data_IF_571084244119
#
_entry.id   IF_571084244119
#
_cell.length_a   1.000
_cell.length_b   1.000
_cell.length_c   1.000
_cell.angle_alpha   90.00
_cell.angle_beta   90.00
_cell.angle_gamma   90.00
#
_symmetry.space_group_name_H-M   'P 1'
#
loop_
_entity.id
_entity.type
_entity.pdbx_description
1 polymer ?
#
# COMPACT_ATOMS: atom_id res chain seq x y z
N UNK A 1 16.43 -2.07 -11.18
CA UNK A 1 16.62 -1.15 -10.33
C UNK A 1 15.52 -1.34 -9.59
N UNK A 2 15.15 -0.91 -7.93
CA UNK A 2 14.12 -1.38 -7.01
C UNK A 2 13.40 -0.12 -6.92
N UNK A 3 11.90 -0.13 -6.50
CA UNK A 3 11.36 1.15 -6.50
C UNK A 3 10.29 0.75 -4.63
N UNK A 4 10.82 1.35 -4.10
CA UNK A 4 9.94 1.90 -2.52
C UNK A 4 8.70 2.35 -2.10
N UNK A 5 7.75 1.84 -1.86
CA UNK A 5 6.52 2.16 -1.06
C UNK A 5 5.83 2.03 0.16
N UNK A 6 5.59 3.24 0.69
CA UNK A 6 5.03 2.78 2.20
C UNK A 6 4.26 1.83 1.82
N UNK A 7 4.14 0.66 3.04
CA UNK A 7 2.90 -0.60 3.09
C UNK A 7 1.98 -0.10 3.65
N UNK A 8 0.73 0.09 2.99
CA UNK A 8 -0.50 0.44 3.28
C UNK A 8 -1.55 -0.66 2.97
N UNK A 9 -2.78 -0.51 3.59
CA UNK A 9 -3.77 -1.60 3.27
C UNK A 9 -4.21 -0.92 2.30
N UNK A 10 -4.84 -1.70 1.17
CA UNK A 10 -5.33 -1.05 -0.33
C UNK A 10 -6.99 -0.39 0.19
N UNK A 11 -7.10 -0.43 1.80
CA UNK A 11 -7.93 0.45 1.91
C UNK A 11 -7.79 0.76 3.97
N UNK A 12 -8.00 1.97 4.03
CA UNK A 12 -7.18 2.43 5.40
C UNK A 12 -8.51 3.16 6.15
N UNK A 13 -8.57 2.93 7.56
CA UNK A 13 -8.90 4.16 8.41
C UNK A 13 -7.90 4.58 8.94
N UNK A 14 -8.15 6.42 9.05
CA UNK A 14 -7.26 6.70 9.99
C UNK A 14 -7.94 6.97 11.04
N UNK A 15 -7.17 6.50 12.14
CA UNK A 15 -7.27 7.01 13.83
C UNK A 15 -7.29 8.56 14.33
N UNK A 16 -7.58 8.89 15.47
CA UNK A 16 -7.61 10.07 15.87
C UNK A 16 -6.23 11.48 15.85
N UNK A 17 -4.96 10.33 15.44
CA UNK A 17 -3.90 10.39 15.16
C UNK A 17 -3.43 10.89 13.62
N UNK A 18 -4.33 10.31 12.68
CA UNK A 18 -3.61 10.44 10.96
C UNK A 18 -3.28 8.78 10.98
N UNK A 19 -3.26 7.95 11.56
CA UNK A 19 -2.43 6.47 11.40
C UNK A 19 -3.03 5.81 10.86
N UNK A 20 -2.71 4.90 10.11
CA UNK A 20 -3.60 3.71 9.40
C UNK A 20 -3.82 2.93 10.14
N UNK A 21 -5.16 2.10 10.76
CA UNK A 21 -5.85 1.59 11.57
C UNK A 21 -6.36 0.34 10.96
N UNK A 22 -6.02 -0.62 10.76
CA UNK A 22 -6.55 -2.07 10.48
C UNK A 22 -7.80 -2.40 11.54
N UNK A 23 -7.03 -2.37 12.81
CA UNK A 23 -8.49 -2.78 13.76
C UNK A 23 -9.89 -1.75 13.35
N UNK A 24 -9.71 -0.68 13.60
CA UNK A 24 -10.76 0.04 12.91
C UNK A 24 -11.49 -0.16 11.61
N UNK A 25 -10.47 -0.81 10.62
CA UNK A 25 -11.40 -1.14 9.25
C UNK A 25 -12.09 -2.77 9.56
N UNK A 26 -11.43 -3.36 10.50
CA UNK A 26 -11.72 -5.07 10.45
C UNK A 26 -13.64 -4.84 11.49
N UNK A 27 -13.45 -3.86 12.39
CA UNK A 27 -15.04 -3.64 13.31
C UNK A 27 -15.65 -2.22 12.56
N UNK A 28 -15.68 -1.97 11.08
CA UNK A 28 -16.32 -0.89 11.18
C UNK A 28 -17.67 -0.83 11.24
N UNK A 29 -18.30 -1.86 10.78
CA UNK A 29 -20.06 -1.55 11.31
C UNK A 29 -20.52 -1.06 12.07
N UNK A 30 -19.85 0.04 13.01
CA UNK A 30 -20.41 0.90 13.85
C UNK A 30 -19.56 2.05 14.06
N UNK A 31 -18.81 2.70 12.74
CA UNK A 31 -17.88 3.83 12.75
C UNK A 31 -18.29 4.60 11.75
N UNK A 32 -18.72 6.12 12.20
CA UNK A 32 -18.71 7.14 11.34
C UNK A 32 -17.46 7.27 10.48
N UNK A 33 -16.76 7.21 10.69
CA UNK A 33 -15.07 7.40 10.53
C UNK A 33 -15.14 7.09 8.77
N UNK A 34 -14.52 8.28 7.75
CA UNK A 34 -14.27 8.02 6.59
C UNK A 34 -13.37 6.72 6.04
N UNK A 35 -13.67 6.25 5.06
CA UNK A 35 -12.71 4.76 4.71
C UNK A 35 -11.64 5.66 3.24
N UNK A 36 -10.47 5.46 3.90
CA UNK A 36 -9.70 6.25 2.57
C UNK A 36 -8.98 4.82 1.26
N UNK A 37 -9.12 5.36 0.10
CA UNK A 37 -8.62 4.03 -0.67
C UNK A 37 -7.29 4.99 -1.13
N UNK A 38 -6.26 3.81 -1.05
CA UNK A 38 -5.14 3.77 -1.49
C UNK A 38 -4.38 3.38 -2.72
N UNK A 39 -4.63 3.65 -3.47
CA UNK A 39 -4.10 2.68 -5.32
C UNK A 39 -2.85 2.80 -5.02
N UNK A 40 -2.47 1.98 -5.33
CA UNK A 40 -0.44 1.64 -5.58
C UNK A 40 -0.39 0.98 -6.96
N UNK A 41 -0.87 0.65 -7.85
CA UNK A 41 -1.26 0.27 -9.23
C UNK A 41 -1.92 -0.06 -10.42
N UNK A 42 -1.90 0.48 -11.70
CA UNK A 42 -3.11 0.51 -12.82
C UNK A 42 -2.87 -0.84 -13.25
N UNK A 43 -3.91 -1.75 -13.51
CA UNK A 43 -3.82 -2.76 -13.84
C UNK A 43 -4.70 -2.81 -15.47
N UNK A 44 -5.73 -1.42 -15.65
CA UNK A 44 -6.63 -1.43 -16.37
C UNK A 44 -6.66 -0.26 -16.54
N UNK A 45 -6.63 0.31 -17.83
CA UNK A 45 -7.04 2.09 -18.18
C UNK A 45 -7.83 1.87 -19.63
N UNK A 46 -8.88 2.48 -19.86
CA UNK A 46 -9.93 2.18 -20.97
C UNK A 46 -9.63 1.17 -21.83
N UNK A 47 -10.05 -0.04 -20.91
CA UNK A 47 -10.12 -1.51 -21.52
C UNK A 47 -8.92 -1.93 -22.15
N UNK A 48 -7.77 -1.07 -22.31
CA UNK A 48 -6.57 -1.63 -22.44
C UNK A 48 -5.74 -2.86 -20.93
N UNK A 49 -5.43 -3.76 -21.08
CA UNK A 49 -5.01 -4.67 -19.93
C UNK A 49 -3.56 -4.30 -19.94
N UNK A 50 -2.98 -3.58 -18.38
CA UNK A 50 -1.71 -3.53 -18.61
C UNK A 50 -0.74 -4.16 -17.61
N UNK A 51 -1.34 -5.78 -17.10
CA UNK A 51 -0.92 -6.63 -16.77
C UNK A 51 0.67 -6.78 -17.34
N UNK A 52 1.03 -7.08 -18.54
CA UNK A 52 1.97 -7.39 -18.86
C UNK A 52 2.68 -5.96 -19.39
N UNK A 53 2.55 -4.96 -19.06
CA UNK A 53 3.69 -3.99 -18.61
C UNK A 53 4.15 -3.57 -17.99
N UNK A 54 5.60 -3.17 -17.89
CA UNK A 54 6.60 -2.87 -16.68
C UNK A 54 6.08 -1.81 -15.80
N UNK A 55 5.97 -2.37 -14.59
CA UNK A 55 5.45 -1.14 -12.91
C UNK A 55 5.95 0.27 -13.48
N UNK A 56 7.21 0.41 -13.80
CA UNK A 56 7.71 1.90 -14.30
C UNK A 56 6.31 2.62 -15.64
N UNK A 57 6.16 1.63 -16.40
CA UNK A 57 5.38 2.21 -17.64
C UNK A 57 4.00 2.31 -16.56
N UNK A 58 3.38 1.47 -15.81
CA UNK A 58 2.13 1.93 -15.54
C UNK A 58 1.95 2.72 -14.57
N UNK A 59 3.21 3.03 -13.69
CA UNK A 59 3.24 4.05 -12.75
C UNK A 59 3.31 5.36 -13.59
N UNK A 60 4.28 6.01 -14.67
CA UNK A 60 3.86 6.39 -15.73
C UNK A 60 2.56 6.75 -16.08
N UNK A 61 1.35 6.01 -16.50
CA UNK A 61 0.40 5.67 -16.95
C UNK A 61 -0.69 6.57 -15.76
N UNK A 62 -0.15 6.29 -14.27
CA UNK A 62 -1.13 6.82 -13.20
C UNK A 62 -0.97 8.29 -13.01
N UNK A 63 0.72 8.60 -13.07
CA UNK A 63 1.02 10.04 -13.11
C UNK A 63 0.31 10.95 -14.11
N UNK A 64 0.45 10.58 -15.23
CA UNK A 64 -0.02 11.35 -16.59
C UNK A 64 -1.49 11.31 -16.52
N UNK A 65 -2.22 10.04 -16.46
CA UNK A 65 -4.08 9.87 -16.59
C UNK A 65 -4.42 10.21 -15.69
N UNK A 66 -4.03 9.69 -14.72
CA UNK A 66 -5.06 9.52 -13.81
C UNK A 66 -4.75 10.57 -12.27
N UNK A 67 -3.96 11.19 -12.08
CA UNK A 67 -3.59 11.65 -10.68
C UNK A 67 -4.55 12.80 -10.50
N UNK A 68 -4.52 13.45 -11.44
CA UNK A 68 -5.29 14.81 -11.63
C UNK A 68 -6.60 14.30 -11.24
N UNK A 69 -7.21 12.78 -11.98
CA UNK A 69 -9.01 13.01 -11.43
C UNK A 69 -9.13 12.39 -10.46
N UNK A 70 -7.92 11.52 -9.43
CA UNK A 70 -7.90 11.91 -7.99
C UNK A 70 -8.59 12.59 -7.09
N UNK A 71 -9.71 12.10 -6.18
CA UNK A 71 -10.10 12.93 -5.36
C UNK A 71 -10.49 12.27 -4.10
N UNK A 72 -10.71 12.68 -2.97
CA UNK A 72 -10.93 11.97 -1.66
C UNK A 72 -12.26 11.18 -1.61
N UNK A 73 -12.27 9.94 -1.21
CA UNK A 73 -11.48 9.40 -0.43
C UNK A 73 -10.38 8.64 -0.90
N UNK A 74 -10.10 8.68 -2.42
CA UNK A 74 -9.47 8.22 -3.41
C UNK A 74 -7.98 8.44 -3.21
N UNK A 75 -7.01 8.17 -2.64
CA UNK A 75 -5.29 7.96 -2.87
C UNK A 75 -4.17 7.77 -3.62
N UNK A 76 -3.27 7.95 -4.04
CA UNK A 76 -2.41 7.22 -4.64
C UNK A 76 -1.07 7.21 -3.67
N UNK A 77 -0.68 5.52 -3.30
CA UNK A 77 0.34 5.43 -2.74
C UNK A 77 1.90 5.55 -3.64
N UNK A 78 2.40 6.78 -4.06
CA UNK A 78 3.69 7.39 -4.32
C UNK A 78 4.90 6.50 -4.27
N UNK A 79 5.79 6.37 -5.13
CA UNK A 79 6.98 6.26 -4.51
C UNK A 79 7.53 7.29 -3.74
N UNK A 80 8.50 6.58 -2.80
CA UNK A 80 9.79 7.18 -2.10
C UNK A 80 10.92 7.37 -2.56
N UNK A 81 11.42 8.60 -2.58
CA UNK A 81 12.82 8.53 -3.10
C UNK A 81 13.33 9.36 -2.19
N UNK A 82 14.14 8.90 -1.69
CA UNK A 82 14.97 8.58 -0.41
C UNK A 82 16.12 7.36 -0.03
N UNK A 83 17.06 7.52 0.47
CA UNK A 83 17.90 6.35 1.08
C UNK A 83 16.82 5.02 1.96
N UNK A 84 17.17 4.23 1.90
CA UNK A 84 16.64 2.66 2.80
C UNK A 84 16.36 3.02 3.92
N UNK A 85 17.70 3.97 4.53
CA UNK A 85 18.16 4.03 6.41
C UNK A 85 17.06 4.86 6.43
N UNK A 86 16.52 6.32 5.84
CA UNK A 86 15.42 7.50 5.94
C UNK A 86 14.22 6.73 6.26
N UNK A 87 14.24 6.10 4.95
CA UNK A 87 12.77 5.36 4.90
C UNK A 87 12.49 4.49 6.12
N UNK A 88 13.34 3.74 6.37
CA UNK A 88 13.34 3.16 7.93
C UNK A 88 12.62 3.78 8.53
N UNK A 89 13.74 4.84 9.14
CA UNK A 89 13.28 5.97 10.26
C UNK A 89 12.26 6.29 10.19
N UNK A 90 11.61 6.86 8.94
CA UNK A 90 10.38 7.50 8.66
C UNK A 90 9.06 6.74 8.89
N UNK A 91 9.07 5.05 8.98
CA UNK A 91 8.04 4.65 9.06
C UNK A 91 8.07 3.94 10.34
N UNK A 92 9.47 3.94 10.88
CA UNK A 92 9.23 3.78 12.60
C UNK A 92 8.71 4.93 13.37
N UNK A 93 9.41 6.00 13.11
CA UNK A 93 8.01 7.21 13.55
C UNK A 93 6.70 7.78 13.52
N UNK A 94 6.62 7.29 12.18
CA UNK A 94 5.13 7.12 11.72
C UNK A 94 4.29 5.82 12.31
N UNK A 95 4.79 5.01 12.85
CA UNK A 95 4.44 4.08 13.32
C UNK A 95 3.52 3.42 12.53
N UNK A 96 4.23 2.81 11.08
CA UNK A 96 3.67 2.38 9.70
C UNK A 96 4.18 1.12 9.61
N UNK A 97 3.29 0.05 9.04
CA UNK A 97 3.83 -1.47 9.45
C UNK A 97 4.93 -1.60 9.00
N UNK A 98 5.44 -0.66 7.80
CA UNK A 98 6.65 -1.34 6.78
C UNK A 98 6.34 -1.05 5.74
N UNK A 99 7.87 -1.56 4.61
CA UNK A 99 7.81 -1.05 3.08
C UNK A 99 7.71 -1.99 2.19
N UNK A 100 7.71 -1.84 0.93
CA UNK A 100 7.50 -2.62 0.10
C UNK A 100 8.41 -2.30 -0.94
N UNK A 101 9.03 -2.97 -1.69
CA UNK A 101 9.90 -3.05 -2.43
C UNK A 101 9.20 -3.47 -4.03
N UNK A 102 9.01 -3.06 -4.79
CA UNK A 102 8.84 -3.77 -6.06
C UNK A 102 9.60 -3.38 -7.50
N UNK A 103 10.13 -4.37 -8.14
CA UNK A 103 11.16 -4.23 -9.53
C UNK A 103 10.64 -3.45 -10.36
N UNK A 104 11.20 -2.78 -10.93
CA UNK A 104 10.77 -1.43 -11.80
C UNK A 104 10.60 -2.01 -12.95
N UNK A 105 10.72 -3.23 -13.65
CA UNK A 105 11.20 -3.57 -15.01
C UNK A 105 10.05 -4.97 -14.79
N UNK A 106 9.25 -5.15 -13.79
CA UNK A 106 8.31 -5.92 -13.31
C UNK A 106 7.03 -5.83 -13.97
N UNK A 107 6.18 -7.01 -14.50
CA UNK A 107 4.81 -7.03 -14.82
C UNK A 107 3.99 -7.24 -13.97
N UNK A 108 2.82 -7.06 -13.90
CA UNK A 108 1.96 -7.63 -12.62
C UNK A 108 1.56 -8.95 -13.37
N UNK A 109 2.03 -9.74 -11.80
CA UNK A 109 1.41 -11.79 -11.91
C UNK A 109 0.59 -11.93 -11.14
N UNK A 110 -1.07 -12.04 -11.82
CA UNK A 110 -2.15 -12.21 -10.90
C UNK A 110 -1.90 -13.91 -9.84
N UNK A 111 -2.00 -13.30 -8.41
CA UNK A 111 -2.29 -14.56 -7.81
C UNK A 111 -0.95 -15.30 -7.55
N UNK A 112 0.16 -14.63 -7.99
CA UNK A 112 1.42 -15.35 -7.78
C UNK A 112 2.48 -14.31 -6.99
N UNK A 113 3.28 -15.35 -6.04
CA UNK A 113 4.43 -15.06 -5.35
C UNK A 113 6.04 -14.80 -5.73
N UNK A 114 6.20 -14.13 -7.15
CA UNK A 114 7.20 -14.02 -8.13
C UNK A 114 8.88 -13.57 -6.85
N UNK A 115 8.85 -12.59 -6.24
CA UNK A 115 9.53 -12.29 -5.23
C UNK A 115 9.87 -10.96 -5.91
N UNK A 116 9.14 -10.81 -7.45
CA UNK A 116 9.38 -8.89 -7.97
C UNK A 116 8.88 -8.43 -6.68
N UNK A 117 8.13 -8.40 -5.97
CA UNK A 117 7.21 -7.38 -4.62
C UNK A 117 8.11 -7.91 -3.23
N UNK A 118 8.71 -7.37 -2.75
CA UNK A 118 9.06 -8.08 -1.43
C UNK A 118 8.62 -6.78 -0.65
N UNK A 119 7.94 -7.66 0.81
CA UNK A 119 7.18 -6.91 1.73
C UNK A 119 8.61 -7.20 2.73
N UNK A 120 8.75 -5.46 3.39
CA UNK A 120 9.72 -5.44 4.84
C UNK A 120 9.26 -5.14 6.20
N UNK A 121 8.23 -5.99 6.67
CA UNK A 121 7.83 -5.43 7.82
C UNK A 121 9.00 -4.96 8.93
N UNK A 122 8.69 -3.84 9.62
CA UNK A 122 9.51 -2.64 10.68
C UNK A 122 8.63 -3.55 12.37
N UNK A 123 7.48 -3.57 12.55
CA UNK A 123 6.75 -3.86 13.90
C UNK A 123 7.59 -5.86 13.24
N UNK A 124 7.62 -6.10 14.77
CA UNK A 124 7.80 -7.15 14.96
C UNK A 124 6.42 -7.61 15.41
N UNK A 125 5.85 -8.73 14.83
CA UNK A 125 4.38 -9.43 15.02
C UNK A 125 4.65 -10.92 14.79
N UNK A 126 3.66 -11.62 15.05
CA UNK A 126 3.70 -12.94 15.32
C UNK A 126 2.33 -13.88 14.91
N UNK A 127 2.26 -14.84 14.12
CA UNK A 127 0.44 -14.70 13.90
C UNK A 127 0.54 -16.11 14.89
N UNK A 128 -0.59 -15.91 15.71
CA UNK A 128 -1.14 -16.89 16.87
C UNK A 128 -2.30 -17.30 16.22
N UNK A 129 -2.99 -18.66 17.16
CA UNK A 129 -4.41 -18.98 16.82
C UNK A 129 -4.94 -18.74 18.26
N UNK A 130 -6.32 -17.76 18.08
CA UNK A 130 -6.80 -17.40 19.76
C UNK A 130 -7.28 -18.59 19.99
N UNK A 131 -7.10 -19.59 21.87
CA UNK A 131 -7.48 -20.22 21.74
C UNK A 131 -8.52 -19.95 23.43
N UNK A 132 -8.82 -18.63 23.33
CA UNK A 132 -10.23 -18.38 24.69
C UNK A 132 -9.50 -17.08 24.63
N UNK A 133 -10.88 -16.61 25.43
CA UNK A 133 -10.71 -15.16 25.61
C UNK A 133 -11.27 -14.82 27.33
N UNK A 134 -10.84 -13.91 28.01
CA UNK A 134 -11.46 -13.55 29.36
C UNK A 134 -12.17 -12.10 29.19
N UNK A 135 -13.33 -12.10 29.63
CA UNK A 135 -14.44 -10.31 29.52
C UNK A 135 -13.61 -9.39 30.15
#
# INVERSE_FOLDING_TARGET
>A
MLTISPKMWSSTFFDASGRPSFNTLQNYGSSRVPVFYFAFDLLILAGRDLRSETLDTRRELVRTKILSKLDEPIRYSAELSANLSDLIRSVREQGLEGLVAKRRNSIYEPGQRSGAWRKMRINRGQEFVIGGYTP
#
